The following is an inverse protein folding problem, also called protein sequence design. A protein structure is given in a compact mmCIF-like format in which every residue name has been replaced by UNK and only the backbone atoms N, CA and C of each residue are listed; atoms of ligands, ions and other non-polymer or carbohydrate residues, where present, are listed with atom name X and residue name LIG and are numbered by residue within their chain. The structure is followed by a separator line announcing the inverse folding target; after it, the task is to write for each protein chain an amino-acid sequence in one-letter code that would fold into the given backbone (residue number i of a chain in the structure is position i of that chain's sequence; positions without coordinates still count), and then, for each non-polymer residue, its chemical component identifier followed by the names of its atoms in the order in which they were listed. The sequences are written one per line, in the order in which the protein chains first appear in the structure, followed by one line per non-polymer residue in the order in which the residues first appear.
data_IF_534109323369
#
_entry.id   IF_534109323369
#
_cell.length_a   1.000
_cell.length_b   1.000
_cell.length_c   1.000
_cell.angle_alpha   90.00
_cell.angle_beta   90.00
_cell.angle_gamma   90.00
#
_symmetry.space_group_name_H-M   'P 1'
#
loop_
_entity.id
_entity.type
_entity.pdbx_description
1 polymer ?
#
# COMPACT_ATOMS: atom_id res chain seq x y z
N UNK A 1 -10.02 0.99 -10.32
CA UNK A 1 -9.01 0.98 -11.41
C UNK A 1 -7.68 2.23 -10.91
N UNK A 2 -8.49 3.58 -10.98
CA UNK A 2 -7.93 4.69 -11.02
C UNK A 2 -6.81 5.14 -9.61
N UNK A 3 -7.43 4.65 -8.20
CA UNK A 3 -6.91 4.23 -6.84
C UNK A 3 -5.71 3.24 -7.21
N UNK A 4 -5.94 2.66 -7.64
CA UNK A 4 -4.57 1.84 -7.58
C UNK A 4 -3.36 2.03 -8.82
N UNK A 5 -3.50 2.41 -9.51
CA UNK A 5 -2.41 2.99 -10.78
C UNK A 5 -2.67 4.34 -9.92
N UNK A 6 -2.84 5.21 -9.57
CA UNK A 6 -2.05 5.94 -8.54
C UNK A 6 -1.48 5.69 -6.95
N UNK A 7 -1.84 4.54 -6.69
CA UNK A 7 -0.85 4.49 -5.66
C UNK A 7 0.19 3.19 -6.26
N UNK A 8 0.04 2.59 -7.33
CA UNK A 8 1.54 2.52 -7.96
C UNK A 8 3.17 3.79 -8.27
N UNK A 9 1.95 4.67 -9.24
CA UNK A 9 2.74 5.62 -9.45
C UNK A 9 2.87 6.89 -8.52
N UNK A 10 2.21 6.79 -7.21
CA UNK A 10 2.58 7.75 -6.08
C UNK A 10 4.08 7.98 -5.73
N UNK A 11 5.01 6.96 -5.74
CA UNK A 11 6.63 6.81 -5.78
C UNK A 11 7.10 7.58 -6.56
N UNK A 12 7.29 7.79 -7.44
CA UNK A 12 7.50 8.65 -8.88
C UNK A 12 7.02 9.95 -8.79
N UNK A 13 7.93 11.45 -9.47
CA UNK A 13 6.76 12.71 -9.34
C UNK A 13 6.05 13.13 -10.06
N UNK A 14 4.72 12.66 -10.38
CA UNK A 14 3.61 12.54 -10.42
C UNK A 14 2.83 13.50 -9.96
N UNK A 15 2.98 14.57 -9.44
CA UNK A 15 1.79 14.73 -8.90
C UNK A 15 1.23 16.52 -9.97
N UNK A 16 1.91 16.79 -10.93
CA UNK A 16 1.96 17.55 -12.40
C UNK A 16 0.92 16.46 -13.25
N UNK A 17 1.00 14.95 -13.33
CA UNK A 17 0.31 13.85 -13.86
C UNK A 17 -0.85 13.59 -13.72
N UNK A 18 -0.81 13.38 -12.42
CA UNK A 18 -1.83 13.63 -11.53
C UNK A 18 -3.33 14.40 -11.60
N UNK A 19 -2.56 15.96 -11.85
CA UNK A 19 -3.86 16.76 -11.65
C UNK A 19 -3.93 17.29 -13.31
N UNK A 20 -3.37 16.83 -14.61
CA UNK A 20 -3.53 16.80 -15.67
C UNK A 20 -4.87 15.83 -15.56
N UNK A 21 -4.50 14.50 -15.13
CA UNK A 21 -5.43 13.35 -15.39
C UNK A 21 -6.67 13.55 -15.06
N UNK A 22 -7.06 14.50 -13.76
CA UNK A 22 -8.07 14.72 -12.86
C UNK A 22 -8.84 15.69 -13.88
N UNK A 23 -7.80 16.93 -14.47
CA UNK A 23 -8.45 18.32 -15.58
C UNK A 23 -9.52 17.04 -16.46
N UNK A 24 -8.59 16.07 -17.07
CA UNK A 24 -8.93 15.06 -18.18
C UNK A 24 -10.45 14.87 -17.93
N UNK A 25 -10.65 14.25 -16.92
CA UNK A 25 -11.42 13.40 -16.35
C UNK A 25 -12.57 14.46 -16.21
N UNK A 26 -12.40 15.74 -15.76
CA UNK A 26 -13.17 16.57 -15.40
C UNK A 26 -13.86 17.29 -16.22
N UNK A 27 -12.88 17.58 -17.59
CA UNK A 27 -13.85 17.63 -19.01
C UNK A 27 -14.61 16.80 -20.09
N UNK A 28 -14.14 16.15 -19.42
CA UNK A 28 -14.49 14.19 -20.07
C UNK A 28 -16.11 14.24 -19.19
N UNK A 29 -15.91 14.31 -18.41
CA UNK A 29 -17.17 14.30 -17.55
C UNK A 29 -18.35 15.47 -17.21
N UNK A 30 -17.54 16.31 -17.70
CA UNK A 30 -18.41 17.62 -17.92
C UNK A 30 -19.20 18.30 -18.97
N UNK A 31 -18.81 17.34 -20.41
CA UNK A 31 -19.55 17.49 -21.42
C UNK A 31 -20.27 16.03 -21.52
N UNK A 32 -19.82 15.15 -21.01
CA UNK A 32 -20.99 14.20 -20.82
C UNK A 32 -21.99 14.79 -19.68
N UNK A 33 -22.18 15.52 -18.67
CA UNK A 33 -23.17 15.78 -17.74
C UNK A 33 -24.19 16.87 -19.00
N UNK A 34 -23.41 17.77 -19.88
CA UNK A 34 -24.01 18.81 -20.50
C UNK A 34 -24.77 17.93 -21.90
N UNK A 35 -24.14 16.72 -22.05
CA UNK A 35 -24.95 16.30 -23.35
C UNK A 35 -26.11 14.84 -22.50
N UNK A 36 -25.88 15.16 -21.80
CA UNK A 36 -27.12 13.84 -21.10
C UNK A 36 -28.21 14.79 -20.28
N UNK A 37 -28.24 15.68 -19.42
CA UNK A 37 -28.92 16.22 -19.52
C UNK A 37 -29.45 17.52 -20.35
N UNK A 38 -30.58 17.58 -20.54
CA UNK A 38 -31.58 18.48 -21.29
C UNK A 38 -31.17 19.80 -21.35
N UNK A 39 -32.70 20.43 -21.48
CA UNK A 39 -33.05 21.96 -21.51
C UNK A 39 -32.58 23.07 -20.31
N UNK A 40 -31.18 22.35 -19.70
CA UNK A 40 -31.27 22.64 -17.88
C UNK A 40 -30.28 23.64 -18.59
N UNK A 41 -30.06 24.56 -17.37
CA UNK A 41 -29.02 25.38 -17.71
C UNK A 41 -27.48 24.89 -17.35
N UNK A 42 -25.96 25.15 -17.67
CA UNK A 42 -24.90 24.60 -17.13
C UNK A 42 -25.24 24.18 -15.98
N UNK A 43 -24.95 24.62 -14.42
CA UNK A 43 -25.12 24.80 -13.22
C UNK A 43 -26.23 23.85 -12.29
N UNK A 44 -27.15 23.45 -13.48
CA UNK A 44 -27.64 22.88 -12.73
C UNK A 44 -27.65 21.36 -12.62
N UNK A 45 -26.94 20.95 -14.10
CA UNK A 45 -26.58 19.72 -15.14
C UNK A 45 -25.65 19.21 -13.92
N UNK A 46 -24.87 20.11 -13.39
CA UNK A 46 -23.46 19.81 -12.95
C UNK A 46 -23.87 19.83 -11.63
N UNK A 47 -24.83 20.36 -10.82
CA UNK A 47 -25.50 20.08 -9.13
C UNK A 47 -25.98 18.60 -9.18
N UNK A 48 -26.09 18.09 -10.55
CA UNK A 48 -26.79 16.81 -10.17
C UNK A 48 -25.53 15.80 -9.97
N UNK A 49 -24.27 16.07 -10.79
CA UNK A 49 -23.87 15.16 -10.74
C UNK A 49 -22.63 15.35 -9.95
N UNK A 50 -22.63 16.37 -9.46
CA UNK A 50 -21.33 17.38 -8.92
C UNK A 50 -21.64 17.51 -7.16
N UNK A 51 -20.52 17.27 -6.58
CA UNK A 51 -20.90 17.59 -4.68
C UNK A 51 -20.11 18.22 -4.18
N UNK A 52 -20.48 19.40 -3.36
CA UNK A 52 -19.60 19.12 -2.12
C UNK A 52 -19.24 18.20 -1.05
N UNK A 53 -18.44 17.63 -0.46
CA UNK A 53 -18.23 16.81 0.25
C UNK A 53 -16.56 16.72 0.95
N UNK A 54 -16.27 16.06 1.69
CA UNK A 54 -15.34 16.00 2.62
C UNK A 54 -14.90 14.54 2.34
N UNK A 55 -13.98 14.06 1.53
CA UNK A 55 -13.26 12.71 1.35
C UNK A 55 -12.11 12.36 2.16
N UNK A 56 -11.91 11.20 2.23
CA UNK A 56 -10.63 10.32 3.17
C UNK A 56 -9.82 10.17 2.00
N UNK A 57 -8.50 10.42 2.05
CA UNK A 57 -7.64 10.09 1.31
C UNK A 57 -6.58 9.11 1.29
N UNK A 58 -6.25 8.53 0.33
CA UNK A 58 -5.50 7.05 0.79
C UNK A 58 -4.49 7.34 1.62
N UNK A 59 -4.08 7.95 2.57
CA UNK A 59 -3.20 8.08 3.76
C UNK A 59 -4.11 8.26 4.76
N UNK A 60 -5.36 8.70 4.91
CA UNK A 60 -6.34 8.99 5.96
C UNK A 60 -6.84 10.47 6.48
N UNK A 61 -6.33 10.91 5.84
CA UNK A 61 -6.59 12.73 5.93
C UNK A 61 -7.56 12.97 5.21
N UNK A 62 -8.33 13.67 5.85
CA UNK A 62 -9.61 14.37 4.81
C UNK A 62 -9.54 15.55 4.34
N UNK A 63 -10.10 16.14 2.98
CA UNK A 63 -9.90 17.16 2.13
C UNK A 63 -11.26 17.58 1.83
N UNK A 64 -11.72 18.53 1.53
CA UNK A 64 -12.67 18.93 1.34
C UNK A 64 -12.93 19.10 -0.16
N UNK A 65 -13.59 18.70 -1.24
CA UNK A 65 -13.74 18.42 -2.69
C UNK A 65 -15.15 19.37 -2.90
N UNK A 66 -14.56 20.26 -3.66
CA UNK A 66 -16.13 21.00 -4.40
C UNK A 66 -16.49 20.88 -5.52
N UNK A 67 -15.90 19.77 -6.12
CA UNK A 67 -16.03 19.21 -7.38
C UNK A 67 -16.11 18.11 -7.62
N UNK A 68 -16.93 16.95 -6.43
CA UNK A 68 -16.77 15.73 -6.40
C UNK A 68 -18.15 15.16 -7.51
N UNK A 69 -17.33 13.90 -8.11
CA UNK A 69 -18.46 13.55 -8.99
C UNK A 69 -19.18 12.12 -8.32
N UNK A 70 -20.05 12.19 -8.26
CA UNK A 70 -21.15 11.13 -7.97
C UNK A 70 -22.15 10.56 -8.61
N UNK A 71 -22.43 9.42 -8.03
CA UNK A 71 -23.40 8.72 -9.36
C UNK A 71 -24.65 8.64 -8.22
N UNK A 72 -25.47 7.99 -8.94
CA UNK A 72 -26.94 8.59 -8.11
C UNK A 72 -27.07 7.14 -7.00
N UNK A 73 -26.19 6.27 -7.41
CA UNK A 73 -26.26 4.93 -6.49
C UNK A 73 -25.41 5.07 -5.04
N UNK A 74 -24.70 6.86 -4.76
CA UNK A 74 -23.99 7.08 -4.20
C UNK A 74 -22.64 6.79 -4.38
N UNK A 75 -22.07 6.10 -5.30
CA UNK A 75 -20.53 5.70 -5.84
C UNK A 75 -19.60 7.15 -6.11
N UNK A 76 -18.80 7.59 -5.47
CA UNK A 76 -17.60 8.62 -5.86
C UNK A 76 -16.88 8.38 -6.64
N UNK A 77 -16.16 8.64 -7.71
CA UNK A 77 -15.10 8.65 -8.69
C UNK A 77 -13.73 8.90 -7.63
N UNK A 78 -12.94 8.03 -7.90
CA UNK A 78 -11.75 8.53 -7.10
C UNK A 78 -10.72 9.45 -8.18
N UNK A 79 -10.11 10.55 -7.34
CA UNK A 79 -9.32 11.05 -7.98
C UNK A 79 -7.58 11.01 -7.91
N UNK A 80 -7.31 11.48 -8.86
CA UNK A 80 -4.97 10.79 -9.07
C UNK A 80 -4.77 11.31 -7.67
N UNK A 81 -5.21 12.47 -7.59
CA UNK A 81 -4.48 13.70 -6.72
C UNK A 81 -5.01 13.64 -5.43
N UNK A 82 -5.89 12.53 -4.88
CA UNK A 82 -6.28 12.27 -3.32
C UNK A 82 -5.08 10.88 -3.32
N UNK A 83 -4.50 10.66 -3.87
CA UNK A 83 -3.17 9.57 -4.05
C UNK A 83 -1.83 10.66 -3.27
N UNK A 84 -1.42 10.76 -2.12
CA UNK A 84 -0.36 11.48 -1.82
C UNK A 84 0.88 11.22 -2.26
N UNK A 85 1.69 11.98 -3.16
CA UNK A 85 3.66 11.49 -3.19
C UNK A 85 4.12 10.75 -2.33
N UNK A 86 4.73 9.71 -2.35
CA UNK A 86 5.69 8.88 -1.30
C UNK A 86 7.27 9.22 -1.99
N UNK A 87 7.84 10.31 -1.32
CA UNK A 87 9.32 10.46 -1.60
C UNK A 87 10.16 9.68 -1.13
N UNK A 88 11.30 8.78 -1.84
CA UNK A 88 12.08 8.19 -1.52
C UNK A 88 13.13 8.55 -0.73
N UNK A 89 13.33 7.85 0.48
CA UNK A 89 14.39 8.28 1.53
C UNK A 89 15.67 8.10 1.17
N UNK A 90 16.45 9.13 1.39
CA UNK A 90 17.66 9.00 0.81
C UNK A 90 18.36 7.91 1.78
N UNK A 91 19.63 6.97 1.83
CA UNK A 91 20.83 6.61 2.48
C UNK A 91 21.37 7.58 3.34
N UNK A 92 21.99 7.14 4.30
CA UNK A 92 22.71 8.39 5.60
C UNK A 92 23.96 8.21 4.43
N UNK A 93 24.49 9.32 4.60
CA UNK A 93 26.14 9.50 3.39
C UNK A 93 27.12 8.26 3.93
N UNK A 94 26.34 8.69 5.46
CA UNK A 94 27.77 7.71 6.08
C UNK A 94 27.23 5.59 6.19
N UNK A 95 26.10 6.38 6.15
CA UNK A 95 25.56 4.28 6.32
C UNK A 95 26.27 3.54 5.22
N UNK A 96 26.95 2.01 5.60
CA UNK A 96 27.01 1.22 4.68
C UNK A 96 26.62 -0.19 5.55
N UNK A 97 26.00 -1.73 4.43
CA UNK A 97 25.17 -2.01 5.01
C UNK A 97 26.26 -2.97 5.74
N UNK A 98 27.86 -2.73 6.08
CA UNK A 98 28.53 -3.45 6.58
C UNK A 98 28.85 -2.42 7.71
N UNK A 99 28.14 -1.43 8.35
CA UNK A 99 28.91 -0.46 9.62
C UNK A 99 28.09 -0.88 10.50
N UNK A 100 27.86 -2.41 11.06
CA UNK A 100 27.16 -3.21 12.02
C UNK A 100 25.97 -2.17 12.49
N UNK A 101 25.52 -1.34 11.58
CA UNK A 101 23.82 -0.87 12.33
C UNK A 101 22.45 -1.32 11.71
N UNK A 102 22.75 -2.63 12.50
CA UNK A 102 21.55 -3.86 11.85
C UNK A 102 20.13 -3.12 11.90
N UNK A 103 19.87 -2.63 13.01
CA UNK A 103 18.68 -2.01 13.66
C UNK A 103 18.19 -1.19 11.97
N UNK A 104 19.21 -0.11 11.47
CA UNK A 104 18.68 0.94 10.71
C UNK A 104 18.77 0.29 9.45
N UNK A 105 19.64 -0.63 8.94
CA UNK A 105 18.90 -1.50 7.60
C UNK A 105 17.64 -2.10 8.15
N UNK A 106 17.48 -3.03 9.09
CA UNK A 106 16.29 -3.76 9.07
C UNK A 106 14.88 -2.66 9.33
N UNK A 107 15.23 -1.43 10.14
CA UNK A 107 14.02 -0.46 9.78
C UNK A 107 13.76 -0.31 8.16
N UNK A 108 15.03 0.04 7.10
CA UNK A 108 14.85 0.94 6.01
C UNK A 108 14.37 -0.20 4.81
N UNK A 109 14.66 -1.44 5.42
CA UNK A 109 14.03 -2.44 4.51
C UNK A 109 12.74 -2.44 4.96
N UNK A 110 11.96 -2.10 5.85
CA UNK A 110 10.44 -2.48 6.26
C UNK A 110 9.74 -0.79 5.57
N UNK A 111 10.65 -0.50 5.80
CA UNK A 111 10.26 1.38 4.78
C UNK A 111 10.44 1.73 3.75
N UNK A 112 11.30 0.35 2.68
CA UNK A 112 11.08 0.31 1.42
C UNK A 112 10.38 0.28 0.64
N UNK A 113 10.02 1.32 -0.55
CA UNK A 113 9.07 0.67 -1.34
C UNK A 113 8.40 -0.27 -1.93
N UNK A 114 9.20 -1.05 -2.09
CA UNK A 114 9.12 -2.56 -2.93
C UNK A 114 8.63 -3.11 -1.74
N UNK A 115 8.71 -2.95 -0.29
CA UNK A 115 8.04 -3.94 0.77
C UNK A 115 6.59 -4.06 1.01
N UNK A 116 6.64 -5.16 1.02
CA UNK A 116 4.40 -5.73 1.07
C UNK A 116 4.41 -5.02 2.34
N UNK A 117 3.31 -4.07 2.79
CA UNK A 117 3.02 -4.42 3.88
C UNK A 117 2.95 -4.83 5.00
N UNK A 118 2.19 -6.36 4.43
CA UNK A 118 2.37 -7.53 5.58
C UNK A 118 3.71 -7.86 5.82
N UNK A 119 4.64 -7.65 5.19
CA UNK A 119 6.32 -7.61 5.28
C UNK A 119 7.07 -6.50 6.39
N UNK A 120 6.40 -5.59 6.14
CA UNK A 120 6.63 -3.80 6.73
C UNK A 120 6.21 -4.39 8.05
N UNK A 121 5.07 -4.52 8.52
CA UNK A 121 4.43 -4.70 9.63
C UNK A 121 5.28 -6.09 10.51
N UNK A 122 5.28 -7.38 9.78
CA UNK A 122 6.03 -8.27 10.78
C UNK A 122 7.10 -7.64 10.33
N UNK A 123 8.28 -7.05 10.40
CA UNK A 123 9.65 -6.49 10.40
C UNK A 123 9.82 -5.59 11.51
N UNK A 124 8.50 -4.31 11.84
CA UNK A 124 8.26 -3.96 12.62
C UNK A 124 8.13 -4.82 14.06
N UNK A 125 7.58 -5.87 14.05
CA UNK A 125 6.65 -6.44 15.69
C UNK A 125 7.90 -7.33 15.58
N UNK A 126 8.85 -7.76 14.67
CA UNK A 126 9.73 -8.71 15.04
C UNK A 126 11.29 -8.02 15.09
N UNK A 127 11.20 -6.71 15.17
CA UNK A 127 12.16 -5.76 15.49
C UNK A 127 13.51 -6.16 14.57
N UNK A 128 12.98 -6.34 13.32
CA UNK A 128 14.03 -6.11 12.20
C UNK A 128 14.59 -7.66 12.29
N UNK A 129 14.32 -8.77 13.50
CA UNK A 129 15.04 -10.05 13.15
C UNK A 129 13.60 -11.47 12.67
N UNK A 130 14.65 -12.25 12.29
CA UNK A 130 14.15 -13.31 12.10
C UNK A 130 14.22 -14.37 13.16
N UNK A 131 12.66 -15.19 13.11
CA UNK A 131 12.03 -15.40 14.64
C UNK A 131 12.60 -16.64 15.23
N UNK A 132 13.02 -17.28 13.74
CA UNK A 132 14.08 -18.46 13.38
C UNK A 132 15.18 -18.61 13.71
N UNK A 133 16.34 -17.66 13.39
CA UNK A 133 17.51 -17.44 13.64
C UNK A 133 18.33 -16.52 14.69
N UNK A 134 17.44 -15.66 14.94
CA UNK A 134 17.63 -14.89 15.93
C UNK A 134 18.07 -13.60 15.01
N UNK A 135 18.92 -13.64 13.89
CA UNK A 135 19.50 -12.40 13.18
C UNK A 135 18.72 -10.98 13.11
N UNK A 136 19.36 -10.19 12.16
CA UNK A 136 18.63 -9.12 11.41
C UNK A 136 18.66 -9.88 9.96
N UNK A 137 17.35 -9.30 9.41
CA UNK A 137 17.47 -8.80 8.08
C UNK A 137 18.26 -8.00 7.79
N UNK A 138 19.07 -8.07 6.67
CA UNK A 138 19.73 -7.35 5.79
C UNK A 138 19.25 -6.81 4.48
N UNK A 139 19.61 -5.52 3.99
CA UNK A 139 19.11 -4.84 2.64
C UNK A 139 18.90 -6.44 1.38
N UNK A 140 20.08 -7.24 1.71
CA UNK A 140 19.90 -8.34 0.47
C UNK A 140 19.27 -9.26 0.51
N UNK A 141 19.06 -9.34 1.88
CA UNK A 141 18.40 -10.84 2.39
C UNK A 141 16.60 -10.85 1.65
N UNK A 142 16.27 -12.50 1.35
CA UNK A 142 14.48 -12.69 1.44
C UNK A 142 14.03 -12.49 2.45
N UNK A 143 13.13 -11.87 2.88
CA UNK A 143 12.57 -12.39 3.71
C UNK A 143 10.88 -12.70 3.43
N UNK A 144 10.54 -14.18 3.83
CA UNK A 144 9.32 -14.62 3.60
C UNK A 144 8.18 -14.42 4.88
N UNK A 145 7.39 -14.71 4.49
CA UNK A 145 5.86 -14.79 5.10
C UNK A 145 6.02 -16.11 5.52
N UNK A 146 5.65 -16.86 6.70
CA UNK A 146 5.38 -17.72 6.95
C UNK A 146 4.55 -17.72 8.56
N UNK A 147 3.80 -19.01 8.65
CA UNK A 147 2.59 -19.21 9.53
C UNK A 147 3.19 -19.62 10.92
N UNK A 148 3.21 -19.96 11.98
CA UNK A 148 3.52 -20.18 13.20
C UNK A 148 3.67 -21.64 13.63
N UNK A 149 1.77 -21.97 13.35
CA UNK A 149 1.40 -22.82 13.54
C UNK A 149 0.53 -23.37 11.68
N UNK A 150 1.53 -24.05 11.37
CA UNK A 150 0.82 -24.08 9.51
C UNK A 150 -0.46 -24.52 9.60
N UNK A 151 -0.83 -23.94 7.93
CA UNK A 151 -2.04 -23.89 7.68
C UNK A 151 -2.80 -25.16 7.74
N UNK A 152 -2.19 -26.33 7.36
CA UNK A 152 -2.14 -28.00 7.65
C UNK A 152 -2.62 -28.35 8.84
N UNK A 153 -2.17 -27.67 9.94
CA UNK A 153 -2.38 -27.65 11.33
C UNK A 153 -3.40 -27.17 11.84
N UNK A 154 -4.36 -26.47 10.95
CA UNK A 154 -5.35 -25.41 11.28
C UNK A 154 -4.98 -24.09 11.97
N UNK A 155 -3.40 -23.94 11.52
CA UNK A 155 -2.94 -22.05 11.88
C UNK A 155 -3.37 -21.13 10.64
N UNK A 156 -4.31 -20.26 11.51
CA UNK A 156 -5.33 -19.04 10.65
C UNK A 156 -3.99 -18.10 9.46
N UNK A 157 -4.30 -17.58 9.20
CA UNK A 157 -4.25 -16.43 8.40
C UNK A 157 -3.85 -15.03 9.14
N UNK A 158 -3.29 -15.07 10.43
CA UNK A 158 -3.80 -13.74 11.31
C UNK A 158 -2.31 -13.28 12.05
N UNK A 159 -2.52 -12.39 12.28
CA UNK A 159 -0.90 -11.31 12.65
C UNK A 159 -0.18 -12.15 13.66
N UNK A 160 -1.16 -12.61 14.65
CA UNK A 160 -0.71 -13.19 15.63
C UNK A 160 0.13 -14.58 15.26
N UNK A 161 -0.36 -15.16 14.03
CA UNK A 161 0.29 -16.46 13.84
C UNK A 161 1.44 -16.65 12.72
N UNK A 162 1.09 -15.14 12.41
CA UNK A 162 2.55 -14.89 10.89
C UNK A 162 3.52 -14.28 11.77
N UNK A 163 4.71 -14.86 11.18
CA UNK A 163 6.13 -14.74 11.33
C UNK A 163 6.67 -14.50 10.17
N UNK A 164 7.99 -13.28 10.08
CA UNK A 164 8.75 -12.90 9.39
C UNK A 164 10.33 -13.94 9.23
N UNK A 165 10.57 -14.65 8.22
CA UNK A 165 11.95 -15.49 7.73
C UNK A 165 12.66 -15.27 6.96
N UNK A 166 13.99 -15.54 6.98
CA UNK A 166 14.76 -15.67 5.78
C UNK A 166 14.65 -16.74 5.02
N UNK A 167 14.70 -16.50 4.16
CA UNK A 167 14.15 -17.86 2.60
C UNK A 167 14.54 -19.26 3.33
N UNK A 168 16.31 -19.63 3.58
CA UNK A 168 16.26 -20.69 3.76
C UNK A 168 16.15 -20.89 5.65
N UNK A 169 15.61 -19.99 6.15
CA UNK A 169 15.23 -20.52 7.87
C UNK A 169 13.86 -20.72 7.77
N UNK A 170 13.30 -20.56 6.20
CA UNK A 170 11.58 -20.88 5.89
C UNK A 170 11.63 -22.54 5.58
N UNK A 171 12.75 -22.82 4.50
CA UNK A 171 12.86 -23.81 4.31
C UNK A 171 12.99 -25.17 5.66
N UNK A 172 13.90 -24.30 6.16
CA UNK A 172 14.65 -25.55 7.45
C UNK A 172 13.35 -25.80 8.85
N UNK A 173 12.39 -24.58 9.00
CA UNK A 173 11.14 -24.98 9.81
C UNK A 173 10.02 -25.54 8.74
N UNK A 174 9.79 -25.63 7.55
CA UNK A 174 8.88 -26.22 6.56
C UNK A 174 9.31 -27.38 6.56
N UNK A 175 10.38 -28.20 6.41
CA UNK A 175 11.00 -29.75 6.69
C UNK A 175 10.93 -30.04 7.98
N UNK A 176 11.09 -29.01 9.15
CA UNK A 176 10.61 -29.69 10.37
C UNK A 176 9.13 -30.19 10.95
N UNK A 177 8.53 -29.26 10.61
CA UNK A 177 7.01 -29.10 10.68
C UNK A 177 6.31 -30.33 9.62
N UNK A 178 6.98 -30.63 8.44
CA UNK A 178 6.15 -31.91 7.91
C UNK A 178 6.89 -33.14 8.14
N UNK A 179 8.30 -32.80 9.20
CA UNK A 179 9.11 -34.57 9.94
C UNK A 179 7.52 -34.47 11.40
N UNK A 180 7.04 -33.19 11.47
CA UNK A 180 6.60 -33.56 13.03
C UNK A 180 5.16 -34.25 12.25
N UNK A 181 4.19 -33.96 11.62
CA UNK A 181 3.28 -34.38 11.03
C UNK A 181 3.54 -35.78 10.82
N UNK A 182 4.78 -36.57 9.93
CA UNK A 182 4.77 -37.70 10.26
C UNK A 182 4.94 -38.53 11.18
N UNK A 183 5.54 -38.27 12.06
CA UNK A 183 5.62 -38.72 13.68
C UNK A 183 4.30 -37.81 14.63
N UNK A 184 3.20 -37.70 13.96
CA UNK A 184 1.98 -37.63 14.59
C UNK A 184 0.91 -38.29 14.79
#
# INVERSE_FOLDING_TARGET
MIQGWSNYYSRVVSSETFRKLDYIIWEMLRAWTISRCGRANLHEKLRNYFRNETVKLSNGKTRHESWLFKANDGTTLWQHDWTPLVRHTLTRPEATPYDGNWTYWATRKGQATDTPNRVAKLLKKQKGKCTWCGQYFTPSDIAEVDHIVPRSQGGKDEYKNLQLLHRHTRDDKTALDEERLLYS
#
